data_IF_590058325358
#
_entry.id   IF_590058325358
#
_cell.length_a   1.000
_cell.length_b   1.000
_cell.length_c   1.000
_cell.angle_alpha   90.00
_cell.angle_beta   90.00
_cell.angle_gamma   90.00
#
_symmetry.space_group_name_H-M   'P 1'
#
loop_
_entity.id
_entity.type
_entity.pdbx_description
1 polymer ?
#
# COMPACT_ATOMS: atom_id res chain seq x y z
N UNK A 1 1.28 27.84 23.07
CA UNK A 1 1.95 27.26 22.19
C UNK A 1 2.79 25.55 22.51
N UNK A 2 1.83 24.85 22.27
CA UNK A 2 2.05 23.46 22.12
C UNK A 2 0.93 22.42 21.85
N UNK A 3 0.20 22.93 20.52
CA UNK A 3 -0.42 21.52 20.13
C UNK A 3 -0.27 20.74 19.38
N UNK A 4 0.59 19.46 19.53
CA UNK A 4 1.53 18.87 18.78
C UNK A 4 0.55 17.20 19.04
N UNK A 5 -0.53 17.31 18.50
CA UNK A 5 -1.51 16.54 18.60
C UNK A 5 -1.05 15.47 17.57
N UNK A 6 -0.99 14.31 17.58
CA UNK A 6 -0.62 13.17 16.49
C UNK A 6 -1.51 13.60 15.36
N UNK A 7 -0.62 14.14 14.53
CA UNK A 7 -1.45 14.31 13.10
C UNK A 7 -2.18 13.44 12.23
N UNK A 8 -3.25 13.10 12.40
CA UNK A 8 -4.18 11.78 12.86
C UNK A 8 -4.01 11.39 11.12
N UNK A 9 -3.64 10.38 10.65
CA UNK A 9 -3.39 9.57 9.23
C UNK A 9 -4.87 9.70 8.60
N UNK A 10 -4.77 9.83 7.61
CA UNK A 10 -6.53 9.78 7.12
C UNK A 10 -6.89 8.40 7.05
N UNK A 11 -8.17 7.88 6.95
CA UNK A 11 -8.50 6.61 6.97
C UNK A 11 -8.34 6.00 5.64
N UNK A 12 -8.02 7.17 4.23
CA UNK A 12 -7.21 6.31 2.82
C UNK A 12 -6.02 6.03 3.38
N UNK A 13 -5.37 6.83 3.96
CA UNK A 13 -3.78 6.80 4.11
C UNK A 13 -3.25 5.31 4.83
N UNK A 14 -4.20 5.19 5.73
CA UNK A 14 -4.16 4.04 6.30
C UNK A 14 -4.39 3.03 5.94
N UNK A 15 -5.34 2.80 5.03
CA UNK A 15 -5.86 1.72 4.50
C UNK A 15 -4.91 1.70 3.25
N UNK A 16 -4.50 2.82 2.32
CA UNK A 16 -3.51 2.26 1.44
C UNK A 16 -2.23 1.92 2.29
N UNK A 17 -1.68 2.25 2.88
CA UNK A 17 -0.63 1.37 3.68
C UNK A 17 -0.35 -0.04 3.89
N UNK A 18 -1.81 -0.55 4.88
CA UNK A 18 -2.17 -1.68 4.70
C UNK A 18 -2.05 -2.71 4.01
N UNK A 19 -3.16 -2.18 2.36
CA UNK A 19 -2.69 -3.06 1.23
C UNK A 19 -1.64 -2.97 1.16
N UNK A 20 -0.62 -1.53 0.94
CA UNK A 20 0.57 -2.23 0.54
C UNK A 20 1.37 -3.13 1.52
N UNK A 21 1.55 -3.22 2.59
CA UNK A 21 1.63 -3.90 3.16
C UNK A 21 1.49 -5.23 2.62
N UNK A 22 0.18 -5.74 2.98
CA UNK A 22 -0.40 -7.07 2.43
C UNK A 22 -0.13 -7.46 1.55
N UNK A 23 -0.11 -6.47 0.00
CA UNK A 23 0.76 -6.45 -1.03
C UNK A 23 2.46 -7.26 -1.35
N UNK A 24 3.18 -6.40 -0.15
CA UNK A 24 4.23 -6.65 -0.35
C UNK A 24 4.74 -8.11 0.35
N UNK A 25 4.31 -8.62 1.18
CA UNK A 25 4.23 -10.51 1.81
C UNK A 25 3.19 -11.21 0.61
N UNK A 26 2.34 -10.59 0.20
CA UNK A 26 2.20 -11.77 -0.79
C UNK A 26 3.10 -11.63 -2.13
N UNK A 27 3.71 -10.62 -2.54
CA UNK A 27 4.45 -10.87 -3.76
C UNK A 27 6.07 -11.44 -3.76
N UNK A 28 5.99 -11.45 -2.45
CA UNK A 28 7.60 -12.29 -1.99
C UNK A 28 7.12 -13.76 -1.47
N UNK A 29 5.74 -14.43 -1.01
CA UNK A 29 5.47 -15.31 -1.17
C UNK A 29 5.63 -16.15 -2.18
N UNK A 30 4.64 -14.94 -3.29
CA UNK A 30 4.41 -15.94 -4.45
C UNK A 30 6.01 -15.87 -5.50
N UNK A 31 6.47 -14.62 -5.54
CA UNK A 31 7.72 -14.84 -6.23
C UNK A 31 9.42 -16.17 -5.97
N UNK A 32 8.61 -16.13 -4.70
CA UNK A 32 9.72 -17.15 -3.98
C UNK A 32 9.55 -19.10 -4.84
N UNK A 33 7.80 -19.08 -4.56
CA UNK A 33 6.96 -19.95 -5.12
C UNK A 33 7.23 -20.29 -6.65
N UNK A 34 6.78 -18.76 -6.99
CA UNK A 34 7.43 -19.50 -9.14
C UNK A 34 9.21 -19.08 -9.08
N UNK A 35 9.66 -18.95 -8.54
CA UNK A 35 11.24 -19.28 -8.43
C UNK A 35 11.73 -20.51 -8.56
N UNK A 36 11.09 -21.12 -7.24
CA UNK A 36 10.79 -22.98 -6.68
C UNK A 36 10.26 -24.03 -8.39
N UNK A 37 9.58 -23.53 -8.90
CA UNK A 37 9.41 -23.80 -9.87
C UNK A 37 7.40 -24.32 -10.13
N UNK A 38 6.78 -23.74 -9.35
CA UNK A 38 5.44 -23.61 -9.20
C UNK A 38 4.80 -22.21 -10.25
N UNK A 39 5.02 -22.79 -11.53
CA UNK A 39 4.31 -21.82 -12.47
C UNK A 39 3.06 -21.07 -12.54
N UNK A 40 2.12 -21.97 -11.32
CA UNK A 40 0.48 -21.04 -10.98
C UNK A 40 0.88 -19.78 -10.03
N UNK A 41 2.09 -20.24 -9.49
CA UNK A 41 2.15 -18.56 -8.77
C UNK A 41 2.46 -17.42 -9.45
N UNK A 42 2.72 -17.65 -11.02
CA UNK A 42 2.42 -16.48 -11.73
C UNK A 42 1.36 -15.18 -11.43
N UNK A 43 0.28 -15.99 -11.32
CA UNK A 43 -0.69 -15.07 -11.19
C UNK A 43 -0.81 -14.33 -10.15
N UNK A 44 -0.69 -15.02 -9.01
CA UNK A 44 -1.07 -14.41 -7.51
C UNK A 44 -0.26 -13.07 -7.64
N UNK A 45 1.87 -13.46 -7.84
CA UNK A 45 2.79 -12.54 -8.07
C UNK A 45 2.05 -11.05 -9.02
N UNK A 46 1.21 -11.52 -10.24
CA UNK A 46 1.09 -10.76 -11.08
C UNK A 46 -0.24 -9.68 -10.50
N UNK A 47 -1.15 -10.34 -9.42
CA UNK A 47 -2.26 -9.61 -8.53
C UNK A 47 -1.37 -9.01 -7.44
N UNK A 48 -0.32 -9.20 -6.67
CA UNK A 48 -0.03 -8.87 -5.95
C UNK A 48 0.74 -7.57 -6.33
N UNK A 49 1.67 -7.65 -7.50
CA UNK A 49 2.25 -6.60 -7.75
C UNK A 49 1.10 -5.31 -7.94
N UNK A 50 0.43 -5.64 -8.81
CA UNK A 50 -0.84 -4.48 -9.07
C UNK A 50 -1.28 -4.09 -7.99
N UNK A 51 -2.52 -4.71 -6.96
CA UNK A 51 -2.62 -4.43 -5.68
C UNK A 51 -1.64 -3.67 -4.92
N UNK A 52 -0.25 -3.72 -4.74
CA UNK A 52 0.91 -2.88 -4.23
C UNK A 52 0.88 -1.93 -4.60
N UNK A 53 0.47 -1.37 -6.14
CA UNK A 53 0.69 -0.61 -6.68
C UNK A 53 -0.81 0.53 -6.58
N UNK A 54 -1.78 -0.18 -6.60
CA UNK A 54 -2.79 0.58 -6.71
C UNK A 54 -3.11 1.28 -5.06
N UNK A 55 -2.30 0.42 -4.18
CA UNK A 55 -2.60 0.72 -2.32
C UNK A 55 -1.71 1.83 -2.66
N UNK A 56 -0.60 1.89 -3.15
CA UNK A 56 0.48 3.40 -3.35
C UNK A 56 -0.63 4.40 -3.77
N UNK A 57 -1.18 3.71 -5.02
CA UNK A 57 -2.36 5.28 -5.64
C UNK A 57 -3.10 6.04 -4.25
N UNK A 58 -3.97 5.16 -3.83
CA UNK A 58 -4.48 5.01 -2.42
C UNK A 58 -3.81 5.93 -1.67
N UNK A 59 -2.99 5.83 -0.98
CA UNK A 59 -2.17 6.67 -0.65
C UNK A 59 -1.97 7.65 -0.21
N UNK A 60 -0.94 7.77 -1.95
CA UNK A 60 -0.77 9.07 -2.07
C UNK A 60 -1.52 10.08 -2.53
N UNK A 61 -3.42 9.43 -2.58
CA UNK A 61 -3.99 10.70 -3.35
C UNK A 61 -4.45 11.16 -1.77
N UNK A 62 -5.16 10.19 -0.87
CA UNK A 62 -5.26 10.52 0.48
C UNK A 62 -4.36 11.26 1.03
N UNK A 63 -2.96 11.38 1.19
CA UNK A 63 -2.12 12.15 1.78
C UNK A 63 -1.70 13.37 1.10
N UNK A 64 -2.05 13.45 -0.51
CA UNK A 64 -2.15 14.77 -1.31
C UNK A 64 -3.71 15.55 -0.72
N UNK A 65 -4.44 14.72 -0.78
CA UNK A 65 -5.61 15.47 -0.60
C UNK A 65 -5.61 16.00 1.26
N UNK A 66 -4.97 15.74 2.30
CA UNK A 66 -4.71 15.76 3.50
C UNK A 66 -3.54 17.44 3.94
N UNK A 67 -2.56 17.11 2.31
CA UNK A 67 -1.85 18.25 2.51
C UNK A 67 -2.57 19.77 2.22
N UNK A 68 -3.43 19.58 0.91
CA UNK A 68 -4.25 20.35 -0.03
C UNK A 68 -4.95 20.72 1.49
N UNK A 69 -5.79 20.49 2.30
CA UNK A 69 -6.85 20.68 3.39
C UNK A 69 -5.63 21.17 4.41
N UNK A 70 -5.11 21.25 5.15
CA UNK A 70 -3.61 21.50 6.10
C UNK A 70 -3.16 22.83 5.76
N UNK A 71 -2.86 23.01 4.09
CA UNK A 71 -2.37 24.16 3.76
C UNK A 71 -3.31 25.40 3.48
N UNK A 72 -4.86 25.56 3.85
CA UNK A 72 -5.43 26.40 3.94
C UNK A 72 -5.62 26.85 5.41
#
# INVERSE_FOLDING_TARGET
>A
MTDGGPSTASTGEIAGGVVIAVAVVLLLVSAFAYGAGTEIAFFPLLAAFALGITGLGIHLAFREARFRRDGR
#
